data_IF_516613066756
#
_entry.id   IF_516613066756
#
_cell.length_a   1.000
_cell.length_b   1.000
_cell.length_c   1.000
_cell.angle_alpha   90.00
_cell.angle_beta   90.00
_cell.angle_gamma   90.00
#
_symmetry.space_group_name_H-M   'P 1'
#
loop_
_entity.id
_entity.type
_entity.pdbx_description
1 polymer ?
#
# COMPACT_ATOMS: atom_id res chain seq x y z
N UNK A 1 29.29 9.58 -10.94
CA UNK A 1 28.39 9.74 -11.85
C UNK A 1 26.78 8.37 -12.01
N UNK A 2 25.89 8.94 -11.43
CA UNK A 2 24.43 8.21 -11.16
C UNK A 2 24.21 7.29 -12.86
N UNK A 3 24.11 6.27 -13.50
CA UNK A 3 23.25 5.89 -14.53
C UNK A 3 22.33 5.72 -13.93
N UNK A 4 21.03 6.30 -13.80
CA UNK A 4 19.80 5.58 -14.00
C UNK A 4 18.85 5.35 -15.42
N UNK A 5 19.56 3.57 -15.50
CA UNK A 5 18.76 3.17 -16.74
C UNK A 5 17.53 2.53 -16.58
N UNK A 6 16.88 3.79 -16.59
CA UNK A 6 15.12 3.53 -17.20
C UNK A 6 15.05 3.29 -19.07
N UNK A 7 14.66 2.07 -19.14
CA UNK A 7 14.61 1.60 -20.82
C UNK A 7 15.30 2.67 -21.54
N UNK A 8 16.48 2.80 -22.21
CA UNK A 8 17.11 3.26 -23.10
C UNK A 8 17.26 4.64 -23.48
N UNK A 9 16.84 5.21 -22.44
CA UNK A 9 16.88 6.52 -22.05
C UNK A 9 18.80 7.27 -21.37
N UNK A 10 19.30 7.87 -21.91
CA UNK A 10 20.30 8.15 -20.87
C UNK A 10 20.17 9.65 -20.71
N UNK A 11 19.43 9.73 -19.83
CA UNK A 11 19.07 11.01 -19.41
C UNK A 11 20.63 11.57 -18.62
N UNK A 12 21.55 12.27 -18.46
CA UNK A 12 22.44 12.93 -18.21
C UNK A 12 21.93 14.08 -17.12
N UNK A 13 21.70 13.40 -15.60
CA UNK A 13 21.27 14.80 -14.64
C UNK A 13 21.66 15.68 -14.29
N UNK A 14 22.48 15.76 -14.93
CA UNK A 14 23.22 17.32 -14.98
C UNK A 14 22.05 18.46 -15.08
N UNK A 15 20.87 18.24 -15.86
CA UNK A 15 19.82 19.55 -16.18
C UNK A 15 19.36 19.60 -14.81
N UNK A 16 18.75 17.87 -14.06
CA UNK A 16 18.07 18.70 -13.00
C UNK A 16 18.84 18.95 -11.34
N UNK A 17 19.72 18.61 -11.45
CA UNK A 17 20.59 19.20 -10.52
C UNK A 17 20.37 21.22 -10.67
N UNK A 18 20.44 21.35 -11.51
CA UNK A 18 20.65 23.12 -11.76
C UNK A 18 19.36 23.68 -11.11
N UNK A 19 18.43 22.81 -11.92
CA UNK A 19 17.09 22.87 -11.42
C UNK A 19 16.65 22.80 -9.73
N UNK A 20 17.43 22.28 -9.18
CA UNK A 20 16.86 22.10 -7.88
C UNK A 20 17.68 22.94 -6.94
N UNK A 21 18.72 23.29 -7.02
CA UNK A 21 20.01 24.04 -6.45
C UNK A 21 20.70 23.35 -5.45
N UNK A 22 20.52 21.88 -5.59
CA UNK A 22 21.41 21.05 -4.91
C UNK A 22 22.76 21.21 -5.31
N UNK A 23 24.02 21.46 -4.43
CA UNK A 23 24.91 20.87 -4.75
C UNK A 23 25.13 19.94 -3.86
N UNK A 24 25.87 19.05 -4.08
CA UNK A 24 26.73 17.40 -4.10
C UNK A 24 28.15 17.44 -3.78
N UNK A 25 28.34 17.64 -2.50
CA UNK A 25 30.14 17.01 -2.50
C UNK A 25 30.08 15.53 -2.21
N UNK A 26 30.73 14.45 -3.36
CA UNK A 26 30.82 13.01 -3.32
C UNK A 26 31.89 13.05 -2.70
N UNK A 27 32.10 12.17 -1.99
CA UNK A 27 33.72 11.53 -1.13
C UNK A 27 33.98 10.76 -2.45
N UNK A 28 34.89 10.45 -3.00
CA UNK A 28 35.31 9.80 -3.75
C UNK A 28 36.22 8.33 -2.90
N UNK A 29 35.75 7.15 -3.02
CA UNK A 29 37.06 6.34 -2.60
C UNK A 29 36.47 5.30 -2.35
N UNK A 30 35.75 4.10 -3.07
CA UNK A 30 35.95 3.00 -3.63
C UNK A 30 35.11 2.65 -4.98
N UNK A 31 35.57 1.43 -6.04
CA UNK A 31 35.13 1.04 -7.39
C UNK A 31 34.44 -0.22 -6.94
N UNK A 32 33.31 -0.55 -7.40
CA UNK A 32 32.56 -1.48 -6.86
C UNK A 32 33.00 -2.31 -8.17
N UNK A 33 33.91 -2.88 -8.79
CA UNK A 33 33.34 -4.05 -9.48
C UNK A 33 32.48 -4.86 -9.80
N UNK A 34 31.31 -4.70 -10.33
CA UNK A 34 30.49 -5.48 -10.50
C UNK A 34 30.47 -6.91 -11.75
N UNK A 35 30.10 -7.62 -11.46
CA UNK A 35 30.32 -9.33 -11.84
C UNK A 35 29.97 -9.67 -13.25
N UNK A 36 30.76 -9.17 -14.62
CA UNK A 36 30.09 -9.66 -15.86
C UNK A 36 29.27 -11.04 -16.33
N UNK A 37 28.60 -10.99 -15.30
CA UNK A 37 27.64 -12.18 -15.88
C UNK A 37 27.13 -12.32 -17.20
N UNK A 38 27.20 -12.61 -18.60
CA UNK A 38 26.25 -12.54 -19.52
C UNK A 38 24.60 -12.16 -19.30
N UNK A 39 24.64 -10.75 -20.17
CA UNK A 39 23.39 -10.78 -20.97
C UNK A 39 23.20 -11.04 -21.83
N UNK A 40 23.32 -12.53 -22.43
CA UNK A 40 22.81 -12.48 -24.11
C UNK A 40 21.05 -11.84 -24.10
N UNK A 41 21.14 -11.01 -24.10
CA UNK A 41 19.52 -10.69 -24.52
C UNK A 41 19.75 -10.86 -25.98
N UNK A 42 18.57 -11.94 -26.65
CA UNK A 42 18.31 -11.89 -27.74
C UNK A 42 18.02 -10.69 -28.32
N UNK A 43 18.56 -10.44 -29.34
CA UNK A 43 18.20 -8.71 -30.18
C UNK A 43 16.89 -9.51 -30.94
N UNK A 44 15.76 -8.89 -30.29
CA UNK A 44 14.76 -8.86 -30.86
C UNK A 44 14.21 -7.66 -31.46
N UNK A 45 14.81 -7.93 -32.45
CA UNK A 45 14.15 -6.89 -34.23
C UNK A 45 13.22 -6.03 -33.34
N UNK A 46 13.53 -4.83 -33.01
CA UNK A 46 12.88 -3.46 -32.88
C UNK A 46 12.33 -2.89 -34.19
N UNK A 47 10.82 -3.24 -34.36
CA UNK A 47 10.26 -3.22 -35.49
C UNK A 47 9.82 -1.94 -35.70
N UNK A 48 10.53 -0.71 -36.07
CA UNK A 48 10.05 0.66 -36.09
C UNK A 48 8.69 0.74 -35.76
N UNK A 49 8.48 1.17 -34.71
CA UNK A 49 6.82 1.47 -34.71
C UNK A 49 6.76 2.75 -34.98
N UNK A 50 5.78 3.00 -35.81
CA UNK A 50 5.48 4.78 -36.52
C UNK A 50 4.84 5.01 -35.95
N UNK A 51 4.55 6.33 -35.17
CA UNK A 51 3.80 6.82 -34.72
C UNK A 51 2.25 7.33 -35.63
N UNK A 52 1.44 6.73 -35.32
CA UNK A 52 -0.09 7.12 -36.22
C UNK A 52 0.42 8.70 -35.81
N UNK A 53 -0.33 9.45 -36.78
CA UNK A 53 -0.61 10.90 -36.95
C UNK A 53 -1.31 11.48 -35.61
N UNK A 54 -2.48 10.92 -35.40
CA UNK A 54 -3.43 10.82 -34.30
C UNK A 54 -2.39 11.07 -32.74
N UNK A 55 -1.62 9.85 -32.84
CA UNK A 55 -0.49 9.80 -31.81
C UNK A 55 -0.03 11.05 -31.28
N UNK A 56 0.46 11.12 -32.69
CA UNK A 56 1.57 12.49 -32.65
C UNK A 56 0.76 13.86 -32.02
N UNK A 57 -0.52 14.29 -33.05
CA UNK A 57 -1.36 15.30 -32.66
C UNK A 57 -1.30 15.23 -31.10
N UNK A 58 -1.95 13.80 -30.67
CA UNK A 58 -1.95 13.67 -28.82
C UNK A 58 -0.92 14.00 -28.14
N UNK A 59 0.18 13.83 -28.96
CA UNK A 59 1.44 14.47 -28.00
C UNK A 59 1.79 15.48 -27.90
N UNK A 60 1.16 16.67 -29.16
CA UNK A 60 1.36 18.14 -29.57
C UNK A 60 0.16 18.46 -28.44
N UNK A 61 -0.60 17.91 -28.69
CA UNK A 61 -1.87 19.24 -27.18
C UNK A 61 -1.18 19.15 -25.89
N UNK A 62 -0.62 17.33 -25.47
CA UNK A 62 -0.33 17.71 -24.05
C UNK A 62 0.95 18.40 -24.10
N UNK A 63 1.95 18.47 -25.14
CA UNK A 63 2.89 19.52 -25.03
C UNK A 63 2.53 20.60 -24.67
N UNK A 64 1.31 21.44 -25.46
CA UNK A 64 0.85 22.78 -25.72
C UNK A 64 0.45 23.22 -24.21
N UNK A 65 -0.32 22.18 -23.97
CA UNK A 65 -0.98 22.25 -22.26
C UNK A 65 -0.26 22.23 -21.20
N UNK A 66 0.70 21.20 -21.07
CA UNK A 66 2.05 21.53 -20.14
C UNK A 66 2.80 23.18 -20.47
N UNK A 67 3.46 23.42 -21.53
CA UNK A 67 3.99 24.47 -21.91
C UNK A 67 3.04 25.71 -21.57
N UNK A 68 1.76 26.25 -21.31
CA UNK A 68 1.04 27.06 -21.40
C UNK A 68 0.86 26.79 -19.61
N UNK A 69 0.92 25.36 -18.82
CA UNK A 69 0.70 25.81 -17.26
C UNK A 69 1.94 26.31 -16.98
N UNK A 70 3.38 26.14 -17.76
CA UNK A 70 4.76 26.65 -17.35
C UNK A 70 4.34 27.98 -17.16
N UNK A 71 3.81 28.74 -18.56
CA UNK A 71 3.38 30.20 -18.38
C UNK A 71 2.66 30.85 -17.27
N UNK A 72 1.50 29.90 -16.63
CA UNK A 72 0.88 30.43 -15.82
C UNK A 72 1.58 30.36 -14.42
N UNK A 73 2.49 29.62 -14.06
CA UNK A 73 3.00 29.59 -13.27
C UNK A 73 4.01 30.62 -12.83
N UNK A 74 4.52 30.87 -13.85
CA UNK A 74 5.51 31.70 -14.21
C UNK A 74 4.65 33.03 -13.85
N UNK A 75 3.61 33.43 -14.12
CA UNK A 75 2.49 34.90 -14.20
C UNK A 75 1.71 34.53 -12.84
N UNK A 76 1.62 33.85 -12.00
CA UNK A 76 1.52 33.35 -10.65
C UNK A 76 2.46 34.14 -9.97
N UNK A 77 3.61 33.63 -10.16
CA UNK A 77 5.11 33.74 -9.52
C UNK A 77 5.45 35.43 -9.54
N UNK A 78 5.82 35.73 -10.54
CA UNK A 78 5.83 37.31 -11.31
C UNK A 78 4.77 38.45 -10.89
N UNK A 79 3.34 38.15 -10.86
CA UNK A 79 2.49 38.98 -10.28
C UNK A 79 1.75 39.04 -8.72
N UNK A 80 2.27 37.42 -8.00
CA UNK A 80 1.81 37.34 -6.97
C UNK A 80 0.42 37.25 -6.37
N UNK A 81 -0.37 36.75 -5.75
CA UNK A 81 -1.48 36.53 -5.39
C UNK A 81 -2.37 38.05 -5.20
N UNK A 82 -2.23 38.77 -6.50
CA UNK A 82 -4.00 39.31 -7.03
C UNK A 82 -4.92 38.57 -7.64
N UNK A 83 -5.84 38.81 -6.81
CA UNK A 83 -7.04 38.61 -7.04
C UNK A 83 -7.62 38.41 -8.02
N UNK A 84 -7.48 38.48 -9.18
CA UNK A 84 -7.87 37.51 -10.44
C UNK A 84 -6.75 36.47 -10.78
N UNK A 85 -7.23 35.54 -10.58
CA UNK A 85 -6.62 34.18 -10.57
C UNK A 85 -7.09 34.05 -12.41
N UNK A 86 -5.68 34.06 -13.24
CA UNK A 86 -5.25 33.59 -14.58
C UNK A 86 -6.31 31.92 -15.08
N UNK A 87 -6.68 32.34 -16.14
CA UNK A 87 -7.47 31.19 -16.72
C UNK A 87 -6.74 29.62 -16.76
N UNK A 88 -7.25 28.90 -16.09
CA UNK A 88 -6.44 27.63 -15.87
C UNK A 88 -6.76 27.32 -17.70
N UNK A 89 -5.12 26.30 -18.38
CA UNK A 89 -5.59 25.95 -19.53
C UNK A 89 -5.93 24.67 -19.29
N UNK A 90 -7.11 24.18 -20.56
CA UNK A 90 -7.58 23.31 -20.07
C UNK A 90 -6.68 22.16 -21.07
N UNK A 91 -6.93 20.97 -20.23
CA UNK A 91 -6.34 19.75 -20.13
C UNK A 91 -6.74 19.36 -21.43
N UNK A 92 -6.10 18.07 -22.26
CA UNK A 92 -6.85 17.48 -23.29
C UNK A 92 -7.76 16.33 -22.93
N UNK A 93 -8.36 16.06 -23.78
CA UNK A 93 -9.47 15.16 -23.48
C UNK A 93 -8.63 13.62 -23.55
N UNK A 94 -8.24 13.27 -24.08
CA UNK A 94 -7.79 12.02 -24.74
C UNK A 94 -6.83 11.79 -23.54
N UNK A 95 -6.19 10.41 -22.93
CA UNK A 95 -5.55 10.27 -21.92
C UNK A 95 -4.13 9.86 -22.68
N UNK A 96 -3.05 10.23 -22.25
CA UNK A 96 -1.65 9.55 -22.72
C UNK A 96 -1.43 7.90 -22.96
N UNK A 97 -2.54 7.70 -21.98
CA UNK A 97 -2.48 6.07 -22.30
C UNK A 97 -3.45 5.58 -23.63
N UNK A 98 -3.79 5.97 -24.02
CA UNK A 98 -4.82 6.16 -25.09
C UNK A 98 -3.28 6.06 -26.66
N UNK A 99 -2.47 6.91 -26.28
CA UNK A 99 -0.93 6.64 -26.93
C UNK A 99 -0.35 5.53 -27.30
N UNK A 100 0.74 5.02 -25.82
CA UNK A 100 1.10 4.12 -25.60
C UNK A 100 0.26 2.37 -25.69
N UNK A 101 -0.99 2.71 -26.16
CA UNK A 101 -1.95 1.47 -26.22
C UNK A 101 -2.48 1.03 -24.44
N UNK A 102 -3.71 0.94 -24.45
CA UNK A 102 -3.97 0.18 -22.96
C UNK A 102 -2.67 -0.78 -22.76
N UNK A 103 -1.49 -0.81 -21.83
CA UNK A 103 -1.28 -1.73 -21.75
C UNK A 103 -1.84 -2.77 -20.61
N UNK A 104 -2.49 -3.72 -21.53
CA UNK A 104 -3.34 -4.45 -20.91
C UNK A 104 -2.76 -5.64 -19.75
N UNK A 105 -2.38 -4.98 -18.78
CA UNK A 105 -1.51 -5.55 -17.78
C UNK A 105 -2.03 -6.80 -17.59
N UNK A 106 -1.38 -7.92 -17.60
CA UNK A 106 -1.62 -9.15 -18.01
C UNK A 106 -1.90 -9.55 -16.30
N UNK A 107 -3.61 -9.83 -16.34
CA UNK A 107 -4.15 -10.25 -15.08
C UNK A 107 -3.29 -11.64 -14.72
N UNK A 108 -2.91 -11.37 -13.49
CA UNK A 108 -2.04 -12.48 -12.62
C UNK A 108 -2.73 -13.58 -12.50
N UNK A 109 -1.81 -14.65 -13.28
CA UNK A 109 -2.76 -15.95 -12.21
C UNK A 109 -2.69 -16.01 -10.75
N UNK A 110 -3.66 -16.77 -10.53
CA UNK A 110 -4.06 -17.41 -9.04
C UNK A 110 -2.30 -18.04 -8.21
N UNK A 111 -2.16 -18.73 -9.03
CA UNK A 111 -0.23 -18.96 -8.82
C UNK A 111 0.95 -18.02 -8.78
N UNK A 112 0.52 -17.43 -9.72
CA UNK A 112 1.56 -15.75 -9.79
C UNK A 112 1.34 -15.12 -8.33
N UNK A 113 0.15 -15.18 -8.26
CA UNK A 113 -0.85 -13.98 -7.25
C UNK A 113 -0.03 -14.80 -5.48
N UNK A 114 -0.35 -16.08 -5.83
CA UNK A 114 0.16 -17.00 -4.24
C UNK A 114 1.73 -16.37 -3.84
N UNK A 115 2.39 -17.16 -5.43
CA UNK A 115 3.81 -16.61 -5.29
C UNK A 115 4.04 -15.29 -4.54
N UNK A 116 3.69 -14.52 -5.36
CA UNK A 116 3.79 -12.87 -5.12
C UNK A 116 3.53 -12.95 -3.31
N UNK A 117 2.18 -13.50 -2.68
CA UNK A 117 2.03 -12.74 -1.98
C UNK A 117 2.88 -13.80 -0.48
N UNK A 118 3.20 -14.57 -1.26
CA UNK A 118 3.66 -15.70 -0.06
C UNK A 118 5.54 -15.16 0.18
N UNK A 119 6.04 -14.41 -0.88
CA UNK A 119 7.19 -14.13 -1.16
C UNK A 119 7.33 -12.70 -0.49
N UNK A 120 6.28 -11.73 -0.52
CA UNK A 120 5.99 -10.76 0.85
C UNK A 120 5.44 -10.66 2.09
N UNK A 121 5.52 -11.37 2.72
CA UNK A 121 5.05 -12.67 4.25
C UNK A 121 6.31 -11.63 4.61
N UNK A 122 5.98 -10.51 5.67
CA UNK A 122 7.22 -9.94 6.37
C UNK A 122 7.86 -11.02 7.38
N UNK A 123 9.01 -10.97 7.65
CA UNK A 123 9.51 -11.25 8.80
C UNK A 123 9.22 -10.70 10.32
N UNK A 124 8.43 -12.05 10.82
CA UNK A 124 7.29 -11.39 11.90
C UNK A 124 8.38 -10.81 13.39
N UNK A 125 9.32 -11.59 13.51
CA UNK A 125 10.02 -11.39 14.64
C UNK A 125 10.64 -9.70 14.23
N UNK A 126 11.01 -9.23 13.11
CA UNK A 126 11.33 -8.00 12.69
C UNK A 126 9.89 -6.85 13.40
N UNK A 127 8.97 -7.53 12.70
CA UNK A 127 8.02 -6.90 12.64
C UNK A 127 6.72 -6.28 13.68
N UNK A 128 7.31 -7.01 14.85
CA UNK A 128 6.32 -7.16 16.23
C UNK A 128 7.02 -6.88 17.28
N UNK A 129 7.45 -5.52 17.66
CA UNK A 129 6.97 -4.87 18.86
C UNK A 129 6.16 -3.87 19.37
N UNK A 130 5.20 -4.82 19.34
CA UNK A 130 3.57 -4.21 19.34
C UNK A 130 2.66 -4.87 20.54
N UNK A 131 2.33 -4.32 21.81
CA UNK A 131 1.27 -4.86 22.68
C UNK A 131 0.14 -5.29 21.95
N UNK A 132 0.16 -6.78 22.26
CA UNK A 132 -0.83 -7.75 21.03
C UNK A 132 -2.01 -7.28 21.28
N UNK A 133 -2.52 -6.49 20.03
CA UNK A 133 -3.79 -6.36 20.03
C UNK A 133 -5.50 -7.29 19.92
N UNK A 134 -4.62 -8.79 20.88
CA UNK A 134 -5.91 -9.60 20.94
C UNK A 134 -6.94 -9.03 22.30
N UNK A 135 -6.73 -7.97 22.73
CA UNK A 135 -7.83 -8.15 23.80
C UNK A 135 -8.82 -7.17 23.34
N UNK A 136 -8.30 -6.77 22.46
CA UNK A 136 -9.72 -5.61 22.23
C UNK A 136 -10.94 -5.90 21.28
N UNK A 137 -11.04 -7.03 20.41
CA UNK A 137 -11.53 -7.29 19.66
C UNK A 137 -12.50 -8.26 19.64
N UNK A 138 -12.61 -9.33 21.21
CA UNK A 138 -13.85 -10.09 21.66
C UNK A 138 -14.65 -8.90 21.99
N UNK A 139 -15.92 -9.29 20.96
CA UNK A 139 -16.98 -9.10 21.22
C UNK A 139 -18.25 -9.59 21.98
N UNK A 140 -18.32 -9.48 23.59
CA UNK A 140 -19.40 -10.58 24.04
C UNK A 140 -20.58 -9.64 23.24
N UNK A 141 -21.61 -10.74 23.09
CA UNK A 141 -23.16 -10.13 22.38
C UNK A 141 -24.08 -8.78 23.65
N UNK A 142 -23.46 -8.90 25.07
CA UNK A 142 -24.05 -7.97 26.10
C UNK A 142 -23.05 -6.61 26.21
N UNK A 143 -22.44 -6.25 25.38
CA UNK A 143 -21.58 -4.97 25.58
C UNK A 143 -22.53 -3.98 25.46
N UNK A 144 -22.09 -2.87 26.41
CA UNK A 144 -22.97 -1.57 25.99
C UNK A 144 -22.14 -0.81 24.93
N UNK A 145 -23.10 -0.05 24.26
CA UNK A 145 -22.56 0.90 23.41
C UNK A 145 -21.28 1.59 23.59
N UNK A 146 -21.30 1.88 25.00
CA UNK A 146 -20.07 2.56 25.23
C UNK A 146 -18.78 2.16 25.13
N UNK A 147 -18.72 0.62 25.11
CA UNK A 147 -17.12 0.06 25.46
C UNK A 147 -17.24 -0.21 23.90
N UNK A 148 -18.04 -0.44 22.89
CA UNK A 148 -18.57 -0.35 21.69
C UNK A 148 -17.21 0.48 20.57
N UNK A 149 -18.12 2.00 20.72
CA UNK A 149 -17.33 3.27 20.76
C UNK A 149 -16.15 3.26 21.50
N UNK A 150 -15.87 2.93 22.44
CA UNK A 150 -14.43 2.88 23.01
C UNK A 150 -13.28 2.18 22.30
N UNK A 151 -13.67 0.82 22.16
CA UNK A 151 -12.71 -0.04 21.53
C UNK A 151 -12.67 0.26 19.70
N UNK A 152 -13.91 0.89 19.29
CA UNK A 152 -13.71 1.78 17.79
C UNK A 152 -12.64 2.88 17.57
N UNK A 153 -12.89 3.65 18.88
CA UNK A 153 -11.93 5.25 18.85
C UNK A 153 -10.81 4.23 19.31
N UNK A 154 -10.38 3.27 19.88
CA UNK A 154 -9.07 2.76 20.17
C UNK A 154 -8.35 2.39 19.06
N UNK A 155 -9.02 1.69 17.97
CA UNK A 155 -8.71 0.84 16.80
C UNK A 155 -8.31 1.99 15.59
N UNK A 156 -9.38 2.86 15.65
CA UNK A 156 -9.30 3.98 14.39
C UNK A 156 -7.56 4.82 15.39
N UNK A 157 -7.38 5.53 16.50
CA UNK A 157 -6.22 5.67 17.06
C UNK A 157 -5.33 4.53 16.67
N UNK A 158 -5.08 3.57 16.16
CA UNK A 158 -4.10 2.40 16.34
C UNK A 158 -3.91 2.52 14.88
N UNK A 159 -5.17 2.77 13.79
CA UNK A 159 -4.67 2.63 12.67
C UNK A 159 -4.18 4.23 12.22
N UNK A 160 -3.94 4.87 12.94
CA UNK A 160 -3.36 6.33 12.55
C UNK A 160 -1.92 6.59 13.02
N UNK A 161 -1.33 5.48 14.00
CA UNK A 161 -0.23 5.25 14.63
C UNK A 161 0.99 4.81 14.08
N UNK A 162 0.65 3.64 13.13
CA UNK A 162 1.06 2.94 11.88
C UNK A 162 0.94 3.38 10.82
N UNK A 163 1.69 3.25 9.75
CA UNK A 163 1.55 4.32 8.78
C UNK A 163 0.62 3.29 7.57
N UNK A 164 -0.51 2.31 8.20
CA UNK A 164 -1.09 1.56 7.39
C UNK A 164 -0.18 0.36 7.27
N UNK A 165 1.26 -0.35 7.74
CA UNK A 165 1.86 -1.00 7.25
C UNK A 165 1.43 -2.27 7.85
N UNK A 166 0.77 -2.98 8.54
CA UNK A 166 0.60 -3.89 8.65
C UNK A 166 -0.99 -4.44 8.78
N UNK A 167 -0.96 -5.28 7.93
CA UNK A 167 -2.63 -5.86 7.17
C UNK A 167 -3.19 -6.41 8.77
N UNK A 168 -2.59 -7.07 9.55
CA UNK A 168 -2.89 -7.07 10.89
C UNK A 168 -3.87 -6.22 11.30
N UNK A 169 -3.56 -5.18 11.70
CA UNK A 169 -4.56 -4.35 12.20
C UNK A 169 -5.61 -4.00 11.11
N UNK A 170 -5.67 -3.92 9.83
CA UNK A 170 -6.61 -3.32 9.00
C UNK A 170 -7.52 -4.49 9.22
N UNK A 171 -7.18 -5.93 9.15
CA UNK A 171 -8.13 -6.85 9.03
C UNK A 171 -8.93 -7.32 10.35
N UNK A 172 -7.97 -6.65 11.82
CA UNK A 172 -8.68 -6.82 12.57
C UNK A 172 -9.80 -6.19 12.95
N UNK A 173 -9.34 -4.74 13.02
CA UNK A 173 -10.07 -3.64 12.93
C UNK A 173 -11.42 -4.05 11.78
N UNK A 174 -11.55 -4.25 10.85
CA UNK A 174 -12.33 -4.39 9.77
C UNK A 174 -13.03 -5.49 10.12
N UNK A 175 -12.87 -6.77 11.01
CA UNK A 175 -13.34 -7.79 11.62
C UNK A 175 -14.45 -7.01 13.01
N UNK A 176 -13.97 -6.37 13.80
CA UNK A 176 -14.57 -5.42 14.73
C UNK A 176 -15.50 -4.42 14.11
N UNK A 177 -15.42 -4.18 12.91
CA UNK A 177 -16.50 -3.06 12.46
C UNK A 177 -17.35 -3.59 11.63
N UNK A 178 -17.32 -5.15 11.21
CA UNK A 178 -18.19 -6.10 11.17
C UNK A 178 -19.35 -6.53 12.24
N UNK A 179 -18.37 -7.13 13.64
CA UNK A 179 -19.35 -7.23 14.72
C UNK A 179 -20.11 -5.93 15.08
N UNK A 180 -19.42 -4.82 14.93
CA UNK A 180 -19.83 -2.95 15.60
C UNK A 180 -21.12 -3.32 15.16
N UNK A 181 -21.39 -3.42 13.26
CA UNK A 181 -22.69 -3.19 12.62
C UNK A 181 -23.55 -4.08 12.81
N UNK A 182 -23.11 -5.92 12.83
CA UNK A 182 -24.42 -6.81 13.33
C UNK A 182 -24.77 -6.55 14.84
N UNK A 183 -24.37 -5.72 15.68
CA UNK A 183 -24.53 -5.47 16.86
C UNK A 183 -25.88 -4.14 16.99
N UNK A 184 -25.36 -3.33 16.15
CA UNK A 184 -26.25 -1.89 15.67
C UNK A 184 -27.27 -2.67 14.99
N UNK A 185 -27.19 -3.16 14.30
CA UNK A 185 -28.56 -3.95 13.36
C UNK A 185 -29.24 -4.75 14.01
N UNK A 186 -28.62 -5.81 15.56
CA UNK A 186 -29.88 -5.98 16.26
C UNK A 186 -30.38 -5.14 17.15
N UNK A 187 -29.94 -3.88 17.70
CA UNK A 187 -30.45 -3.25 18.21
C UNK A 187 -31.14 -2.14 17.63
N UNK A 188 -31.57 -2.40 16.11
CA UNK A 188 -32.35 -1.55 15.23
C UNK A 188 -33.80 -2.75 14.97
N UNK A 189 -33.32 -3.68 14.97
CA UNK A 189 -34.41 -5.07 15.31
C UNK A 189 -35.17 -4.50 16.34
N UNK A 190 -34.42 -4.40 17.73
CA UNK A 190 -35.46 -4.05 19.04
C UNK A 190 -35.78 -3.15 19.25
N UNK A 191 -35.98 -1.91 18.26
CA UNK A 191 -36.13 -0.46 18.22
C UNK A 191 -35.34 0.46 19.16
N UNK A 192 -34.53 -0.07 19.70
CA UNK A 192 -33.65 0.80 20.81
C UNK A 192 -33.05 2.11 19.63
N UNK A 193 -31.99 1.35 18.78
CA UNK A 193 -31.31 2.82 17.73
C UNK A 193 -31.91 2.35 16.48
N UNK A 194 -32.54 4.00 15.85
CA UNK A 194 -32.89 3.91 14.76
C UNK A 194 -31.55 4.57 13.80
N UNK A 195 -30.90 4.99 13.57
CA UNK A 195 -30.03 5.45 12.85
C UNK A 195 -29.43 4.41 12.06
N UNK A 196 -29.01 5.23 10.90
CA UNK A 196 -28.29 4.21 9.54
C UNK A 196 -26.77 3.73 10.55
N UNK A 197 -26.32 2.79 9.77
CA UNK A 197 -24.53 2.70 10.03
C UNK A 197 -23.77 3.95 10.06
N UNK A 198 -24.14 3.99 8.65
CA UNK A 198 -23.59 5.16 8.24
C UNK A 198 -23.26 6.60 9.16
N UNK A 199 -24.96 7.02 9.90
CA UNK A 199 -24.84 8.34 10.53
C UNK A 199 -24.28 7.57 11.79
N UNK A 200 -24.54 6.51 12.99
CA UNK A 200 -24.20 6.03 13.65
C UNK A 200 -22.64 6.09 13.40
N UNK A 201 -22.01 5.70 13.06
CA UNK A 201 -20.45 5.35 12.96
C UNK A 201 -19.54 7.04 12.47
N UNK A 202 -20.77 7.44 12.20
CA UNK A 202 -19.65 9.27 11.81
C UNK A 202 -20.30 10.28 13.05
N UNK A 203 -21.22 9.77 13.90
CA UNK A 203 -21.68 10.44 14.86
C UNK A 203 -21.05 10.27 16.67
N UNK A 204 -20.29 8.96 16.54
CA UNK A 204 -19.84 8.18 17.49
C UNK A 204 -18.43 8.48 17.57
N UNK A 205 -17.97 8.52 16.17
CA UNK A 205 -16.00 7.88 16.11
C UNK A 205 -15.75 9.16 15.16
N UNK A 206 -16.78 9.48 14.02
CA UNK A 206 -16.26 10.86 13.61
C UNK A 206 -15.21 9.46 12.39
N UNK A 207 -15.41 8.73 11.91
CA UNK A 207 -14.64 7.45 11.13
C UNK A 207 -16.00 7.52 9.74
N UNK A 208 -15.09 7.76 8.92
CA UNK A 208 -15.69 7.69 7.49
C UNK A 208 -16.33 6.46 7.24
N UNK A 209 -17.43 6.13 6.52
CA UNK A 209 -18.47 4.86 6.29
C UNK A 209 -17.50 4.57 5.11
N UNK A 210 -17.37 4.83 4.06
CA UNK A 210 -16.14 4.57 2.74
C UNK A 210 -15.33 3.64 3.01
N UNK A 211 -14.20 4.02 4.06
CA UNK A 211 -13.24 3.40 4.74
C UNK A 211 -13.26 2.20 5.70
N UNK A 212 -14.21 2.56 6.04
CA UNK A 212 -15.19 1.01 7.08
C UNK A 212 -15.64 -0.13 6.27
N UNK A 213 -16.16 0.39 5.03
CA UNK A 213 -16.90 -0.61 3.72
C UNK A 213 -15.48 -1.53 3.36
N UNK A 214 -14.57 -0.74 2.93
CA UNK A 214 -13.07 -1.46 2.51
C UNK A 214 -13.02 -1.89 3.80
N UNK A 215 -12.67 -2.00 4.79
CA UNK A 215 -12.28 -2.57 5.51
C UNK A 215 -12.87 -3.82 6.29
N UNK A 216 -14.06 -3.65 6.45
CA UNK A 216 -15.47 -5.13 6.34
C UNK A 216 -15.20 -5.49 5.38
N UNK A 217 -15.13 -5.25 3.99
CA UNK A 217 -15.10 -6.41 3.00
C UNK A 217 -13.69 -7.06 3.01
N UNK A 218 -12.68 -6.45 3.03
CA UNK A 218 -11.25 -6.69 3.53
C UNK A 218 -10.98 -7.97 4.69
N UNK A 219 -11.87 -7.84 5.96
CA UNK A 219 -11.94 -8.93 7.09
C UNK A 219 -12.61 -9.83 6.60
N UNK A 220 -13.78 -9.81 5.63
CA UNK A 220 -14.94 -10.86 5.73
C UNK A 220 -13.81 -11.63 4.78
N UNK A 221 -13.09 -11.61 3.80
CA UNK A 221 -12.20 -12.54 3.42
C UNK A 221 -11.15 -13.31 3.97
N UNK A 222 -10.36 -12.13 4.32
CA UNK A 222 -8.73 -12.39 4.80
C UNK A 222 -9.16 -12.94 6.33
N UNK A 223 -9.76 -12.32 7.11
CA UNK A 223 -10.06 -12.54 8.75
C UNK A 223 -9.93 -14.68 9.26
N UNK A 224 -10.03 -14.83 8.24
CA UNK A 224 -10.14 -16.63 8.52
C UNK A 224 -8.46 -16.95 8.09
N UNK A 225 -7.63 -16.48 7.56
CA UNK A 225 -6.48 -16.59 7.01
C UNK A 225 -4.89 -15.98 7.69
N UNK A 226 -4.73 -16.52 8.84
CA UNK A 226 -3.47 -15.82 9.79
C UNK A 226 -2.21 -15.50 8.51
N UNK A 227 -2.06 -16.06 8.14
CA UNK A 227 -0.83 -15.73 7.22
C UNK A 227 -0.83 -14.54 6.29
N UNK A 228 -1.86 -13.97 6.22
CA UNK A 228 -2.29 -12.55 5.66
C UNK A 228 -2.07 -11.39 6.38
N UNK A 229 -1.94 -12.09 7.58
CA UNK A 229 -1.87 -10.58 8.70
C UNK A 229 -0.49 -10.45 8.87
N UNK A 230 0.55 -10.82 8.62
CA UNK A 230 2.11 -10.60 7.67
C UNK A 230 2.33 -10.05 6.57
N UNK A 231 1.37 -10.23 5.41
CA UNK A 231 1.82 -9.43 4.45
C UNK A 231 2.57 -7.96 4.74
N UNK A 232 3.45 -7.75 4.13
CA UNK A 232 4.15 -6.15 4.30
C UNK A 232 3.97 -5.30 2.91
N UNK A 233 2.56 -5.77 2.36
CA UNK A 233 2.15 -4.69 1.23
C UNK A 233 0.85 -3.99 1.25
N UNK A 234 1.25 -3.19 0.59
CA UNK A 234 0.32 -1.89 1.01
C UNK A 234 -0.89 -2.28 0.95
N UNK A 235 -2.54 -1.99 1.99
CA UNK A 235 -3.53 -2.00 2.01
C UNK A 235 -3.71 -1.76 1.09
N UNK A 236 -4.01 -0.58 -0.14
CA UNK A 236 -4.73 -0.29 -1.22
C UNK A 236 -3.98 -1.47 -2.61
N UNK A 237 -3.11 -2.12 -2.23
CA UNK A 237 -2.59 -3.35 -3.09
C UNK A 237 -3.46 -4.02 -3.11
N UNK A 238 -4.07 -4.91 -1.58
CA UNK A 238 -4.32 -5.67 -1.40
C UNK A 238 -6.22 -5.49 -1.53
N UNK A 239 -6.79 -4.41 -1.20
CA UNK A 239 -7.75 -4.19 -1.72
C UNK A 239 -8.15 -4.32 -2.62
N UNK A 240 -7.19 -4.08 -3.88
CA UNK A 240 -7.25 -4.09 -5.36
C UNK A 240 -7.24 -5.29 -5.88
N UNK A 241 -6.70 -6.13 -5.07
CA UNK A 241 -6.49 -7.37 -5.21
C UNK A 241 -7.60 -8.51 -4.84
N UNK A 242 -8.80 -8.25 -4.20
CA UNK A 242 -9.29 -9.02 -3.16
C UNK A 242 -10.39 -10.33 -4.15
N UNK A 243 -10.73 -9.67 -5.31
CA UNK A 243 -11.46 -10.81 -6.14
C UNK A 243 -10.53 -11.94 -6.43
N UNK A 244 -8.87 -11.27 -6.91
CA UNK A 244 -8.80 -12.01 -7.47
C UNK A 244 -8.19 -13.41 -6.26
N UNK A 245 -7.83 -12.63 -4.95
CA UNK A 245 -7.56 -13.48 -3.68
C UNK A 245 -8.91 -14.45 -3.43
N UNK A 246 -9.60 -13.93 -3.14
CA UNK A 246 -11.12 -15.10 -3.27
C UNK A 246 -10.91 -16.01 -3.86
N UNK A 247 -10.90 -15.91 -5.68
CA UNK A 247 -10.45 -17.23 -6.58
C UNK A 247 -9.09 -17.93 -6.32
N UNK A 248 -8.22 -17.33 -5.87
CA UNK A 248 -6.63 -18.16 -5.29
C UNK A 248 -7.12 -19.03 -4.28
N UNK A 249 -7.65 -18.01 -3.35
CA UNK A 249 -7.99 -19.36 -2.05
C UNK A 249 -9.42 -20.50 -2.42
N UNK A 250 -9.94 -20.63 -3.48
CA UNK A 250 -10.60 -21.78 -3.55
C UNK A 250 -9.72 -23.08 -3.52
N UNK A 251 -8.73 -22.82 -4.27
CA UNK A 251 -7.61 -23.93 -4.66
C UNK A 251 -7.36 -24.64 -3.33
N UNK A 252 -7.17 -25.93 -3.04
CA UNK A 252 -7.15 -26.67 -1.84
C UNK A 252 -6.01 -26.34 -0.95
N UNK A 253 -4.59 -26.43 -2.15
CA UNK A 253 -3.65 -26.23 -1.27
C UNK A 253 -2.69 -24.57 -0.76
N UNK A 254 -3.48 -23.87 -1.79
CA UNK A 254 -3.58 -22.38 -1.17
C UNK A 254 -4.27 -22.06 -0.57
N UNK A 255 -5.49 -22.40 -0.04
CA UNK A 255 -6.30 -22.80 0.71
C UNK A 255 -5.65 -22.87 2.06
N UNK A 256 -5.65 -23.84 1.90
CA UNK A 256 -4.12 -24.75 3.71
C UNK A 256 -3.27 -23.83 3.60
N UNK A 257 -2.40 -23.46 3.33
CA UNK A 257 -1.27 -22.74 3.28
C UNK A 257 -1.84 -21.26 4.01
N UNK A 258 -2.25 -20.93 3.66
CA UNK A 258 -2.75 -19.50 4.15
C UNK A 258 -3.47 -19.52 5.56
N UNK A 259 -4.43 -20.38 5.87
CA UNK A 259 -5.01 -20.78 7.10
C UNK A 259 -4.04 -21.42 8.19
N UNK A 260 -2.64 -21.24 7.99
CA UNK A 260 -1.89 -22.08 8.95
C UNK A 260 -1.22 -20.80 9.96
N UNK A 261 -1.27 -21.36 11.32
CA UNK A 261 -1.39 -20.43 12.36
C UNK A 261 0.34 -19.88 12.49
N UNK A 262 0.63 -18.53 12.00
CA UNK A 262 2.37 -18.14 12.52
C UNK A 262 2.32 -18.13 14.00
N UNK A 263 3.19 -19.27 13.76
CA UNK A 263 3.32 -19.56 15.06
C UNK A 263 4.53 -18.62 16.00
N UNK A 264 4.32 -17.84 16.82
CA UNK A 264 5.21 -16.22 17.05
C UNK A 264 6.21 -17.19 18.21
N UNK A 265 7.44 -16.57 17.26
CA UNK A 265 8.40 -17.42 18.81
C UNK A 265 8.18 -16.70 20.41
N UNK A 266 8.16 -17.56 21.27
CA UNK A 266 7.83 -17.24 22.40
C UNK A 266 8.99 -16.23 23.24
N UNK A 267 8.56 -15.62 23.85
CA UNK A 267 9.91 -14.86 24.62
C UNK A 267 10.63 -16.01 25.36
N UNK A 268 10.55 -17.33 25.66
CA UNK A 268 10.88 -18.44 26.20
C UNK A 268 12.40 -18.67 25.01
N UNK A 269 12.00 -19.05 23.78
CA UNK A 269 12.75 -19.17 22.80
C UNK A 269 13.78 -18.37 22.56
N UNK A 270 13.85 -16.83 22.91
CA UNK A 270 15.03 -15.59 22.93
C UNK A 270 16.23 -15.88 24.09
N UNK A 271 15.59 -16.25 25.23
CA UNK A 271 15.73 -16.51 26.19
C UNK A 271 17.51 -17.45 25.81
N UNK A 272 16.93 -18.33 25.59
CA UNK A 272 18.04 -19.72 25.50
C UNK A 272 19.59 -19.58 24.68
N UNK A 273 19.38 -18.40 23.71
CA UNK A 273 19.97 -18.24 23.06
C UNK A 273 21.43 -17.08 23.37
N UNK A 274 21.08 -16.48 24.32
CA UNK A 274 21.95 -15.41 25.53
C UNK A 274 23.30 -16.31 26.47
N UNK A 275 22.68 -17.65 26.83
CA UNK A 275 23.52 -17.67 28.59
C UNK A 275 25.12 -18.58 27.11
N UNK A 276 25.02 -18.80 26.07
CA UNK A 276 26.16 -19.63 25.53
C UNK A 276 27.29 -18.55 25.46
N UNK A 277 27.18 -17.39 25.61
CA UNK A 277 28.55 -16.37 25.31
C UNK A 277 29.18 -15.91 26.22
N UNK A 278 29.66 -16.67 27.60
CA UNK A 278 30.02 -16.01 29.42
C UNK A 278 31.11 -16.68 29.26
N UNK A 279 31.40 -18.03 29.09
CA UNK A 279 32.93 -18.49 29.35
C UNK A 279 33.81 -18.35 28.42
N UNK A 280 34.71 -17.57 28.05
CA UNK A 280 35.80 -17.15 27.14
C UNK A 280 36.69 -16.57 28.25
N UNK A 281 36.77 -16.03 29.26
CA UNK A 281 38.73 -15.81 29.23
C UNK A 281 38.86 -15.02 30.81
N UNK A 282 39.19 -15.57 31.56
CA UNK A 282 40.14 -15.19 32.93
C UNK A 282 40.70 -16.42 33.10
N UNK A 283 41.84 -16.88 32.61
CA UNK A 283 43.11 -17.65 32.71
C UNK A 283 44.33 -17.30 32.30
N UNK A 284 44.64 -16.61 33.93
CA UNK A 284 46.46 -16.29 33.95
C UNK A 284 47.19 -15.40 33.07
#
# INVERSE_FOLDING_TARGET
MFTCCLDNVVITCKHIADWCGLSFQINSGETLILPSNQCEREADMESEQQWTDTQKQFINDYKIYYHNMGLLVNEIDLNGPTGKMPKLPKKPKHRLSDVYGKVNKKKMTPQELHQYLADNIADVNRTISREIFTDVYLLVGNESETIIVEKLNKGIRNLKRQDAQTLLIHINFGHYLNLAKAWLENKRKEGRIQQSWATWLKEKTGYSDDHARKLRALAKVLHGYQQFFYVGLPLNFILGKLKEIEIMLQIPDFNAFWRVPVVLPTTNDLQSSQDDTLTLTASE
#
